data_IF_697382809401
#
_entry.id   IF_697382809401
#
_cell.length_a   1.000
_cell.length_b   1.000
_cell.length_c   1.000
_cell.angle_alpha   90.00
_cell.angle_beta   90.00
_cell.angle_gamma   90.00
#
_symmetry.space_group_name_H-M   'P 1'
#
loop_
_entity.id
_entity.type
_entity.pdbx_description
1 polymer ?
#
# COMPACT_ATOMS: atom_id res chain seq x y z
N UNK A 1 -22.61 -53.77 -21.35
CA UNK A 1 -23.61 -53.41 -21.08
C UNK A 1 -23.23 -52.75 -19.51
N UNK A 2 -24.27 -51.23 -19.11
CA UNK A 2 -24.03 -51.33 -18.02
C UNK A 2 -23.17 -49.77 -17.65
N UNK A 3 -22.77 -48.64 -19.09
CA UNK A 3 -22.50 -47.23 -18.36
C UNK A 3 -23.61 -46.34 -19.19
N UNK A 4 -24.71 -46.30 -17.84
CA UNK A 4 -25.79 -45.78 -17.88
C UNK A 4 -26.31 -45.21 -16.98
N UNK A 5 -25.36 -44.47 -15.95
CA UNK A 5 -26.01 -44.16 -14.62
C UNK A 5 -25.10 -43.00 -13.87
N UNK A 6 -24.72 -42.06 -14.66
CA UNK A 6 -24.16 -40.92 -14.75
C UNK A 6 -24.62 -39.41 -15.44
N UNK A 7 -25.83 -39.60 -16.29
CA UNK A 7 -26.39 -38.39 -16.92
C UNK A 7 -28.06 -37.61 -15.91
N UNK A 8 -27.98 -38.26 -15.30
CA UNK A 8 -29.19 -36.98 -14.97
C UNK A 8 -29.14 -37.26 -13.51
N UNK A 9 -28.50 -35.95 -13.48
CA UNK A 9 -28.28 -35.36 -12.45
C UNK A 9 -28.33 -33.41 -12.61
N UNK A 10 -28.00 -33.13 -14.13
CA UNK A 10 -28.09 -31.84 -14.96
C UNK A 10 -29.03 -31.31 -14.93
N UNK A 11 -30.42 -31.99 -15.05
CA UNK A 11 -31.54 -30.97 -14.82
C UNK A 11 -32.64 -31.28 -13.95
N UNK A 12 -32.30 -30.46 -12.87
CA UNK A 12 -33.63 -29.76 -12.43
C UNK A 12 -32.84 -28.41 -11.68
N UNK A 13 -33.02 -27.21 -12.41
CA UNK A 13 -33.99 -25.89 -11.62
C UNK A 13 -33.57 -24.78 -12.75
N UNK A 14 -34.47 -24.86 -13.48
CA UNK A 14 -35.11 -23.77 -14.70
C UNK A 14 -36.69 -23.54 -14.29
N UNK A 15 -36.98 -22.37 -13.38
CA UNK A 15 -38.34 -22.44 -13.73
C UNK A 15 -37.46 -20.54 -12.49
N UNK A 16 -38.39 -19.37 -13.77
CA UNK A 16 -39.21 -18.19 -13.07
C UNK A 16 -38.98 -17.06 -12.78
N UNK A 17 -37.71 -16.15 -13.26
CA UNK A 17 -38.41 -14.73 -12.84
C UNK A 17 -38.43 -14.08 -13.84
N UNK A 18 -39.87 -13.99 -15.33
CA UNK A 18 -39.96 -12.87 -15.98
C UNK A 18 -41.07 -12.47 -15.45
N UNK A 19 -40.96 -11.37 -15.09
CA UNK A 19 -42.34 -10.43 -14.85
C UNK A 19 -41.92 -8.95 -16.06
N UNK A 20 -42.62 -9.13 -16.81
CA UNK A 20 -42.87 -8.17 -18.03
C UNK A 20 -44.22 -7.04 -17.88
N UNK A 21 -44.03 -5.67 -17.35
CA UNK A 21 -45.71 -4.98 -17.26
C UNK A 21 -44.89 -4.05 -18.15
N UNK A 22 -46.10 -3.56 -19.14
CA UNK A 22 -45.63 -2.77 -19.89
C UNK A 22 -47.15 -1.96 -20.21
N UNK A 23 -46.14 -0.36 -19.92
CA UNK A 23 -47.69 0.91 -19.80
C UNK A 23 -46.37 1.80 -19.96
N UNK A 24 -46.95 2.27 -21.62
CA UNK A 24 -46.03 3.31 -22.35
C UNK A 24 -47.35 4.57 -21.86
N UNK A 25 -46.39 5.91 -22.17
CA UNK A 25 -46.95 7.06 -22.88
C UNK A 25 -45.79 7.63 -23.57
N UNK A 26 -46.36 8.44 -24.49
CA UNK A 26 -45.66 8.80 -25.51
C UNK A 26 -45.43 10.20 -25.50
N UNK A 27 -44.06 10.44 -25.38
CA UNK A 27 -43.63 11.97 -25.50
C UNK A 27 -42.40 12.02 -27.03
N UNK A 28 -42.67 13.45 -27.55
CA UNK A 28 -42.22 13.35 -28.94
C UNK A 28 -40.77 14.23 -28.90
N UNK A 29 -40.12 13.75 -29.94
CA UNK A 29 -38.34 13.85 -29.78
C UNK A 29 -38.28 15.23 -30.42
N UNK A 30 -37.76 15.69 -29.24
CA UNK A 30 -36.71 17.52 -29.22
C UNK A 30 -35.59 17.51 -29.99
N UNK A 31 -35.95 17.74 -31.13
CA UNK A 31 -34.24 18.24 -31.50
C UNK A 31 -33.69 19.04 -30.96
N UNK A 32 -32.39 18.49 -31.33
CA UNK A 32 -30.98 19.38 -30.41
C UNK A 32 -31.16 20.49 -30.84
N UNK A 33 -30.83 21.44 -29.97
CA UNK A 33 -30.41 22.87 -29.71
C UNK A 33 -28.75 22.99 -30.56
N UNK A 34 -28.62 23.95 -31.40
CA UNK A 34 -26.93 24.00 -32.08
C UNK A 34 -26.27 24.77 -30.78
N UNK A 35 -24.82 24.10 -30.62
CA UNK A 35 -24.12 24.87 -29.64
C UNK A 35 -23.99 26.57 -29.80
N UNK A 36 -24.70 26.78 -28.67
CA UNK A 36 -24.60 28.53 -28.35
C UNK A 36 -23.04 28.77 -27.99
N UNK A 37 -21.99 29.27 -28.32
CA UNK A 37 -20.54 29.78 -28.13
C UNK A 37 -20.96 30.70 -26.93
N UNK A 38 -20.69 30.20 -25.51
CA UNK A 38 -20.80 31.62 -24.78
C UNK A 38 -19.17 31.66 -24.65
N UNK A 39 -18.55 32.77 -24.66
CA UNK A 39 -17.45 33.03 -24.08
C UNK A 39 -17.41 32.99 -22.56
N UNK A 40 -16.59 32.85 -21.69
CA UNK A 40 -16.40 33.02 -19.96
C UNK A 40 -15.83 34.60 -20.22
N UNK A 41 -17.15 34.81 -19.56
CA UNK A 41 -17.24 36.52 -18.80
C UNK A 41 -16.93 36.33 -17.35
N UNK A 42 -15.81 36.63 -17.09
CA UNK A 42 -15.41 37.55 -15.50
C UNK A 42 -13.84 37.96 -15.00
N UNK A 43 -13.53 39.21 -16.04
CA UNK A 43 -13.01 39.75 -15.66
C UNK A 43 -12.20 40.34 -14.05
N UNK A 44 -11.28 39.90 -13.40
CA UNK A 44 -11.03 40.89 -12.10
C UNK A 44 -9.72 40.84 -12.34
N UNK A 45 -9.04 42.26 -12.73
CA UNK A 45 -8.06 42.78 -12.56
C UNK A 45 -7.88 43.20 -10.70
N UNK A 46 -7.24 42.25 -10.20
CA UNK A 46 -6.15 42.88 -9.24
C UNK A 46 -4.42 43.10 -9.50
N UNK A 47 -4.56 44.45 -8.66
CA UNK A 47 -3.40 45.34 -9.01
C UNK A 47 -2.04 44.22 -7.97
N UNK A 48 -0.48 44.50 -9.21
CA UNK A 48 0.26 43.68 -8.31
C UNK A 48 0.69 44.05 -6.71
N UNK A 49 0.23 43.51 -5.55
CA UNK A 49 0.94 43.72 -4.40
C UNK A 49 2.52 42.60 -4.17
N UNK A 50 3.31 43.48 -4.27
CA UNK A 50 4.42 43.07 -4.02
C UNK A 50 4.52 42.60 -2.65
N UNK A 51 4.82 41.35 -2.24
CA UNK A 51 4.93 40.38 -1.14
C UNK A 51 6.00 39.04 -2.03
N UNK A 52 6.84 39.30 -1.51
CA UNK A 52 7.87 37.80 -1.53
C UNK A 52 7.38 36.96 -0.51
N UNK A 53 6.00 35.80 -0.58
CA UNK A 53 5.65 35.07 0.60
C UNK A 53 5.83 34.16 -0.55
N UNK A 54 6.42 32.66 -0.69
CA UNK A 54 6.48 31.23 -1.44
C UNK A 54 5.18 31.03 -0.50
N UNK A 55 4.11 30.23 -1.76
CA UNK A 55 2.89 29.92 -1.57
C UNK A 55 3.52 28.90 -0.54
N UNK A 56 3.55 28.34 0.59
CA UNK A 56 3.01 27.37 2.06
C UNK A 56 1.91 27.01 1.51
N UNK A 57 2.09 25.98 0.85
CA UNK A 57 1.21 24.65 0.82
C UNK A 57 0.80 24.20 2.01
N UNK A 58 -0.45 24.83 2.71
CA UNK A 58 -0.99 25.05 4.00
C UNK A 58 -0.95 23.11 4.08
N UNK A 59 -0.29 22.56 4.51
CA UNK A 59 -0.60 21.26 5.08
C UNK A 59 -1.36 21.66 6.30
N UNK A 60 -2.35 20.81 7.03
CA UNK A 60 -3.13 20.72 8.13
C UNK A 60 -2.22 20.65 9.25
N UNK A 61 -1.31 21.48 9.55
CA UNK A 61 -0.40 20.81 11.06
C UNK A 61 -0.56 20.56 11.43
N UNK A 62 -1.21 19.43 11.79
CA UNK A 62 -1.63 18.53 13.11
C UNK A 62 -0.33 17.94 13.20
N UNK A 63 0.13 18.56 14.79
CA UNK A 63 1.08 18.19 15.14
C UNK A 63 1.01 17.57 16.38
N UNK A 64 1.14 16.40 16.57
CA UNK A 64 0.95 15.94 17.63
C UNK A 64 2.64 16.05 19.12
N UNK A 65 1.84 16.31 19.36
CA UNK A 65 2.69 17.41 20.23
C UNK A 65 3.76 15.85 21.59
N UNK A 66 4.73 16.30 21.30
CA UNK A 66 6.10 15.36 21.70
C UNK A 66 7.72 15.08 20.91
N UNK A 67 8.55 14.92 21.63
CA UNK A 67 9.61 14.62 21.23
C UNK A 67 10.07 13.43 19.66
N UNK A 68 10.03 13.66 18.61
CA UNK A 68 9.77 13.13 17.24
C UNK A 68 10.65 13.34 16.64
N UNK A 69 10.95 12.23 15.86
CA UNK A 69 12.25 11.57 15.00
C UNK A 69 11.50 11.53 13.49
N UNK A 70 11.78 12.07 12.04
CA UNK A 70 11.70 12.04 10.99
C UNK A 70 12.11 10.39 10.35
N UNK A 71 11.41 9.73 10.11
CA UNK A 71 11.99 8.42 8.95
C UNK A 71 12.38 8.49 8.34
N UNK A 72 13.77 7.98 7.46
CA UNK A 72 14.24 8.03 6.30
C UNK A 72 13.09 7.21 5.08
N UNK A 73 13.26 7.90 4.05
CA UNK A 73 12.32 7.64 2.60
C UNK A 73 13.82 6.65 1.68
N UNK A 74 13.63 5.70 1.30
CA UNK A 74 14.21 5.54 0.38
C UNK A 74 13.18 5.27 -1.09
N UNK A 75 11.92 4.70 -0.77
CA UNK A 75 10.83 4.77 -2.00
C UNK A 75 11.47 6.16 -2.81
N UNK A 76 11.01 6.11 -4.40
CA UNK A 76 11.23 6.85 -5.25
C UNK A 76 9.71 6.86 -6.18
N UNK A 77 9.24 7.90 -6.58
CA UNK A 77 7.90 7.84 -6.85
C UNK A 77 6.34 9.45 -6.17
N UNK A 78 5.92 9.20 -6.77
CA UNK A 78 4.48 10.28 -6.21
C UNK A 78 4.01 9.78 -4.91
N UNK A 79 3.38 9.96 -3.83
CA UNK A 79 3.14 9.55 -2.63
C UNK A 79 1.44 9.97 -3.16
N UNK A 80 0.73 8.48 -2.49
CA UNK A 80 -0.22 7.85 -3.25
C UNK A 80 -1.02 7.93 -2.31
N UNK A 81 -0.76 7.71 -0.84
CA UNK A 81 -1.52 7.20 0.34
C UNK A 81 -0.54 7.77 1.23
N UNK A 82 -1.46 8.55 2.37
CA UNK A 82 -0.59 9.05 4.18
C UNK A 82 -1.49 8.65 4.89
N UNK A 83 -1.18 8.06 5.89
CA UNK A 83 -1.95 7.72 7.33
C UNK A 83 -2.11 9.67 8.14
N UNK A 84 -3.04 9.63 9.17
CA UNK A 84 -3.10 10.77 9.81
C UNK A 84 -2.37 11.05 10.93
N UNK A 85 -1.79 12.28 10.94
CA UNK A 85 -1.05 12.06 12.92
C UNK A 85 -2.12 11.75 13.55
N UNK A 86 -1.44 11.02 14.70
CA UNK A 86 -1.89 10.45 15.95
C UNK A 86 -2.29 8.76 16.06
N UNK A 87 -2.34 8.64 14.37
CA UNK A 87 -2.60 6.95 14.15
C UNK A 87 -1.46 6.42 14.31
N UNK A 88 -1.55 4.72 15.11
CA UNK A 88 -0.80 3.71 16.22
C UNK A 88 -0.45 3.02 14.88
N UNK A 89 0.86 2.82 13.85
CA UNK A 89 0.77 2.19 12.95
C UNK A 89 1.50 0.77 13.25
N UNK A 90 1.42 -0.33 13.60
CA UNK A 90 1.69 -1.64 13.68
C UNK A 90 2.61 -2.35 12.97
N UNK A 91 3.73 -3.41 13.17
CA UNK A 91 4.05 -4.07 12.59
C UNK A 91 3.27 -4.73 11.55
N UNK A 92 3.62 -5.08 9.69
CA UNK A 92 2.99 -5.22 9.17
C UNK A 92 2.04 -4.69 8.41
N UNK A 93 1.99 -3.24 8.65
CA UNK A 93 0.92 -1.98 8.30
C UNK A 93 1.95 -1.18 7.62
N UNK A 94 1.28 -0.26 6.47
CA UNK A 94 1.48 0.60 5.54
C UNK A 94 1.90 1.85 6.17
N UNK A 95 3.13 2.75 6.33
CA UNK A 95 3.46 3.87 7.08
C UNK A 95 3.17 4.53 6.10
N UNK A 96 3.13 4.86 4.59
CA UNK A 96 2.13 5.38 3.69
C UNK A 96 2.54 4.74 2.39
N UNK A 97 2.30 5.01 0.81
CA UNK A 97 1.96 4.73 -0.15
C UNK A 97 2.69 5.29 -1.19
N UNK A 98 3.64 4.95 -2.24
CA UNK A 98 4.15 5.62 -3.30
C UNK A 98 3.81 4.61 -4.47
N UNK A 99 3.31 5.28 -5.55
CA UNK A 99 2.70 4.69 -6.76
C UNK A 99 1.64 3.47 -6.35
N UNK A 100 1.08 4.02 -5.50
CA UNK A 100 0.16 2.76 -5.06
C UNK A 100 0.82 1.25 -4.49
N UNK A 101 1.93 1.48 -4.11
CA UNK A 101 3.10 0.50 -3.35
C UNK A 101 3.21 1.15 -2.06
N UNK A 102 2.61 0.62 -1.19
CA UNK A 102 2.79 0.34 0.46
C UNK A 102 4.29 0.45 0.99
N UNK A 103 5.03 1.48 1.79
CA UNK A 103 6.01 1.17 2.92
C UNK A 103 5.48 0.52 4.12
N UNK A 104 6.07 -1.01 4.43
CA UNK A 104 5.66 -1.67 5.17
C UNK A 104 6.52 -1.38 6.65
N UNK A 105 6.02 -1.28 7.78
CA UNK A 105 7.00 -1.12 8.64
C UNK A 105 7.02 -2.86 9.30
N UNK A 106 8.74 -2.81 9.62
CA UNK A 106 8.83 -4.37 9.93
C UNK A 106 9.73 -3.67 11.19
N UNK A 107 9.38 -5.11 12.13
CA UNK A 107 10.42 -5.11 13.20
C UNK A 107 11.66 -5.42 12.74
N UNK A 108 12.61 -4.66 13.30
CA UNK A 108 14.20 -4.87 13.26
C UNK A 108 15.14 -3.96 13.91
N UNK A 109 16.21 -3.98 14.25
CA UNK A 109 16.96 -2.76 14.55
C UNK A 109 17.88 -2.58 14.03
N UNK A 110 18.27 -3.09 12.52
CA UNK A 110 18.97 -2.49 11.25
C UNK A 110 17.91 -2.22 10.22
N UNK A 111 18.33 -0.67 9.71
CA UNK A 111 17.44 -0.20 8.74
C UNK A 111 18.04 -1.20 7.19
N UNK A 112 16.76 -0.71 6.58
CA UNK A 112 16.92 -1.39 5.22
C UNK A 112 18.15 -0.41 4.43
N UNK A 113 19.21 -1.31 4.27
CA UNK A 113 20.01 -0.33 3.51
C UNK A 113 20.79 -1.19 1.61
N UNK A 114 19.88 -2.20 1.78
CA UNK A 114 19.92 -2.52 -0.06
C UNK A 114 18.50 -3.67 -0.14
N UNK A 115 18.69 -4.03 -0.96
CA UNK A 115 17.51 -4.78 -2.15
C UNK A 115 17.60 -6.17 -1.53
N UNK A 116 17.16 -7.17 -0.59
CA UNK A 116 17.10 -8.27 -0.24
C UNK A 116 16.15 -9.63 -1.09
N UNK A 117 17.00 -10.03 -1.88
CA UNK A 117 16.44 -11.41 -3.26
C UNK A 117 17.44 -12.42 -2.94
N UNK A 118 16.80 -13.42 -3.61
CA UNK A 118 17.80 -14.44 -3.60
C UNK A 118 19.13 -14.45 -4.54
N UNK A 119 19.82 -15.28 -3.76
CA UNK A 119 21.27 -15.17 -4.16
C UNK A 119 22.06 -13.92 -3.54
N UNK A 120 21.03 -12.98 -2.80
CA UNK A 120 22.24 -11.89 -2.41
C UNK A 120 22.88 -12.13 -1.47
N UNK A 121 23.99 -11.79 -0.64
CA UNK A 121 24.49 -12.19 0.22
C UNK A 121 23.93 -12.51 1.58
N UNK A 122 24.86 -12.79 2.68
CA UNK A 122 24.60 -13.31 4.09
C UNK A 122 24.50 -12.11 4.97
N UNK A 123 23.58 -11.51 5.51
CA UNK A 123 23.07 -10.60 6.51
C UNK A 123 21.68 -10.45 7.33
N UNK A 124 22.42 -9.73 8.91
CA UNK A 124 21.22 -9.91 9.89
C UNK A 124 20.16 -8.64 9.05
N UNK A 125 20.52 -8.48 8.00
CA UNK A 125 19.29 -7.46 7.44
C UNK A 125 18.01 -8.97 6.85
N UNK A 126 18.47 -9.91 6.86
CA UNK A 126 17.82 -10.73 5.57
C UNK A 126 17.18 -11.72 6.83
N UNK A 127 18.00 -11.83 8.07
CA UNK A 127 17.60 -12.63 9.41
C UNK A 127 16.04 -12.02 9.74
N UNK A 128 16.33 -10.84 10.21
CA UNK A 128 15.00 -9.94 10.46
C UNK A 128 14.14 -9.74 9.26
N UNK A 129 14.24 -9.80 8.22
CA UNK A 129 13.13 -9.89 7.01
C UNK A 129 12.70 -11.37 7.30
N UNK A 130 13.00 -12.34 7.33
CA UNK A 130 12.43 -13.93 7.77
C UNK A 130 11.84 -14.00 9.12
N UNK A 131 12.38 -13.34 9.63
CA UNK A 131 11.88 -13.27 10.84
C UNK A 131 10.01 -12.73 11.12
N UNK A 132 10.04 -11.46 10.69
CA UNK A 132 9.03 -10.66 10.51
C UNK A 132 7.93 -11.66 9.58
N UNK A 133 8.51 -12.42 8.68
CA UNK A 133 7.96 -13.35 7.23
C UNK A 133 7.21 -14.48 8.28
N UNK A 134 7.54 -14.58 9.47
CA UNK A 134 7.02 -15.97 10.16
C UNK A 134 6.18 -14.98 10.98
N UNK A 135 6.31 -13.75 11.94
CA UNK A 135 5.74 -13.54 12.34
C UNK A 135 4.07 -12.69 11.73
N UNK A 136 4.71 -12.71 10.46
CA UNK A 136 3.16 -12.53 9.70
C UNK A 136 2.67 -13.60 9.16
N UNK A 137 3.03 -14.72 9.09
CA UNK A 137 2.21 -16.11 9.45
C UNK A 137 2.77 -16.33 8.00
N UNK A 138 3.65 -15.79 6.74
CA UNK A 138 3.85 -16.26 5.53
C UNK A 138 4.50 -17.37 5.58
N UNK A 139 4.49 -17.87 6.26
CA UNK A 139 5.84 -19.45 6.81
C UNK A 139 5.44 -19.91 7.93
N UNK A 140 5.95 -21.00 8.50
CA UNK A 140 6.36 -21.24 9.82
C UNK A 140 7.40 -21.37 10.07
N UNK A 141 8.28 -21.36 11.11
CA UNK A 141 9.50 -21.42 11.42
C UNK A 141 10.03 -22.57 12.02
N UNK A 142 10.85 -23.58 11.04
CA UNK A 142 11.50 -24.38 11.63
C UNK A 142 11.50 -24.79 12.88
N UNK A 143 12.35 -23.53 14.08
CA UNK A 143 12.59 -24.02 14.88
C UNK A 143 11.62 -24.32 16.06
N UNK A 144 10.11 -24.17 15.68
CA UNK A 144 9.22 -23.68 16.15
C UNK A 144 8.57 -25.42 15.97
N UNK A 145 8.03 -25.68 14.94
CA UNK A 145 7.50 -26.80 14.39
C UNK A 145 8.20 -27.89 14.45
N UNK A 146 9.79 -28.09 14.02
CA UNK A 146 10.88 -28.68 13.59
C UNK A 146 10.63 -29.64 12.46
N UNK A 147 9.76 -28.99 11.33
CA UNK A 147 10.12 -29.49 10.09
C UNK A 147 10.86 -29.40 9.15
N UNK A 148 11.77 -29.32 8.81
CA UNK A 148 13.06 -29.20 7.37
C UNK A 148 12.50 -28.20 6.28
N UNK A 149 10.84 -28.40 6.65
CA UNK A 149 10.15 -27.58 4.88
C UNK A 149 9.92 -26.47 5.53
N UNK A 150 9.92 -26.11 6.96
CA UNK A 150 10.06 -24.65 7.25
C UNK A 150 10.71 -23.55 7.32
N UNK A 151 10.98 -22.74 7.07
CA UNK A 151 12.07 -21.72 7.23
C UNK A 151 12.27 -21.50 8.62
N UNK A 152 13.89 -21.58 8.08
CA UNK A 152 14.91 -21.80 9.07
C UNK A 152 15.26 -19.92 9.29
N UNK A 153 14.94 -19.30 10.45
CA UNK A 153 15.48 -18.10 10.39
C UNK A 153 16.68 -17.88 10.26
N UNK A 154 17.44 -17.36 9.45
CA UNK A 154 19.02 -17.64 9.66
C UNK A 154 19.58 -16.06 8.83
N UNK A 155 20.54 -16.51 7.82
CA UNK A 155 21.00 -14.90 7.49
C UNK A 155 21.19 -14.91 5.66
N UNK A 156 20.51 -16.03 5.27
CA UNK A 156 20.56 -16.46 3.96
C UNK A 156 18.94 -16.72 2.71
N UNK A 157 18.97 -15.76 1.74
CA UNK A 157 17.89 -16.10 0.95
C UNK A 157 17.77 -17.52 0.38
N UNK A 158 17.09 -18.20 0.74
CA UNK A 158 16.74 -19.56 0.29
C UNK A 158 15.83 -19.22 -0.93
N UNK A 159 15.65 -20.28 -1.64
CA UNK A 159 14.09 -20.58 -2.48
C UNK A 159 12.68 -20.38 -1.17
N UNK A 160 13.07 -20.85 -0.51
CA UNK A 160 11.59 -21.07 0.33
C UNK A 160 11.63 -19.23 0.73
N UNK A 161 12.39 -18.46 1.21
CA UNK A 161 12.61 -17.37 1.91
C UNK A 161 12.30 -16.51 0.67
N UNK A 162 12.42 -16.74 -0.50
CA UNK A 162 11.89 -16.16 -1.97
C UNK A 162 10.12 -16.58 -2.45
N UNK A 163 9.67 -17.41 -1.64
CA UNK A 163 8.63 -17.80 -1.85
C UNK A 163 7.74 -17.04 -0.74
N UNK A 164 8.39 -16.99 0.40
CA UNK A 164 7.88 -16.43 1.58
C UNK A 164 7.12 -15.36 1.37
N UNK A 165 8.78 -14.52 0.56
CA UNK A 165 8.13 -12.86 0.13
C UNK A 165 7.12 -13.00 -1.07
N UNK A 166 7.24 -13.92 -1.77
CA UNK A 166 5.89 -13.85 -2.65
C UNK A 166 5.06 -13.79 -2.28
N UNK A 167 4.63 -14.97 -1.49
CA UNK A 167 3.31 -15.26 -0.81
C UNK A 167 2.78 -13.26 0.18
N UNK A 168 3.91 -12.78 0.67
CA UNK A 168 3.58 -11.70 1.41
C UNK A 168 3.36 -10.44 0.87
N UNK A 169 4.15 -10.47 -0.56
CA UNK A 169 3.74 -9.51 -1.38
C UNK A 169 2.09 -9.69 -2.28
N UNK A 170 1.85 -11.06 -2.14
CA UNK A 170 0.32 -11.04 -2.76
C UNK A 170 -0.71 -10.58 -1.41
N UNK A 171 -0.32 -11.03 -0.86
CA UNK A 171 -1.69 -10.60 0.27
C UNK A 171 -1.38 -9.02 0.76
N UNK A 172 -0.77 -7.98 0.02
CA UNK A 172 -0.44 -6.87 0.08
C UNK A 172 -1.29 -6.51 -1.42
N UNK A 173 -1.69 -7.32 -1.82
CA UNK A 173 -1.97 -6.62 -3.57
C UNK A 173 -0.88 -6.32 -4.25
N UNK A 174 0.23 -6.52 -3.73
CA UNK A 174 1.57 -6.03 -4.96
C UNK A 174 1.98 -7.20 -5.62
N UNK A 175 2.78 -6.90 -7.02
CA UNK A 175 3.60 -7.99 -7.58
C UNK A 175 4.39 -8.89 -6.70
N UNK A 176 4.29 -9.78 -7.05
CA UNK A 176 4.85 -11.26 -6.36
C UNK A 176 6.37 -11.17 -7.18
N UNK A 177 7.19 -10.50 -6.67
CA UNK A 177 8.54 -10.55 -7.32
C UNK A 177 9.38 -11.54 -7.11
N UNK A 178 9.00 -11.56 -5.29
CA UNK A 178 10.36 -12.49 -4.10
C UNK A 178 11.46 -12.04 -4.21
N UNK A 179 11.12 -10.52 -4.10
CA UNK A 179 12.86 -9.18 -4.01
C UNK A 179 11.71 -8.55 -3.13
N UNK A 180 12.57 -7.97 -1.94
CA UNK A 180 12.32 -6.81 -1.02
C UNK A 180 13.44 -6.01 -1.39
N UNK A 181 12.64 -4.38 -2.23
CA UNK A 181 14.08 -3.19 -2.51
C UNK A 181 13.57 -2.79 -1.34
N UNK A 182 15.19 -1.72 -1.25
CA UNK A 182 15.02 -1.06 -0.45
C UNK A 182 14.14 0.49 0.14
N UNK A 183 13.35 0.71 -0.40
CA UNK A 183 12.29 1.40 -0.46
C UNK A 183 11.06 0.94 -0.03
N UNK A 184 10.63 -0.90 -0.19
CA UNK A 184 9.25 -1.32 -0.06
C UNK A 184 9.20 -1.57 1.75
N UNK A 185 9.98 -1.13 2.24
CA UNK A 185 9.85 -1.60 4.13
C UNK A 185 10.86 -0.52 5.08
N UNK A 186 10.19 -0.38 6.38
CA UNK A 186 11.09 0.38 7.20
C UNK A 186 10.75 -0.26 8.18
N UNK A 187 12.29 -0.45 8.95
CA UNK A 187 12.39 -1.36 10.16
C UNK A 187 12.56 -0.80 11.47
N UNK A 188 12.03 -0.86 12.21
CA UNK A 188 11.89 0.25 13.81
C UNK A 188 12.20 -1.02 14.70
N UNK A 189 12.46 -0.88 15.94
CA UNK A 189 12.48 -1.54 17.47
C UNK A 189 10.98 -2.04 17.84
N UNK A 190 10.25 -1.10 17.43
CA UNK A 190 8.90 -0.52 17.81
C UNK A 190 7.86 -0.79 16.89
N UNK A 191 6.43 -0.93 16.86
CA UNK A 191 5.15 0.12 16.09
C UNK A 191 5.33 1.80 16.84
N UNK A 192 4.82 2.58 15.62
CA UNK A 192 5.09 4.00 15.79
C UNK A 192 3.53 4.37 15.75
N UNK A 193 3.61 5.63 16.93
CA UNK A 193 3.02 6.97 16.21
C UNK A 193 3.28 7.72 15.54
N UNK A 194 2.09 8.34 14.68
CA UNK A 194 2.88 9.26 13.46
C UNK A 194 2.40 10.52 14.42
N UNK A 195 3.38 11.32 14.06
CA UNK A 195 3.58 12.78 14.72
C UNK A 195 3.45 14.03 14.05
N UNK A 196 3.95 13.97 12.61
CA UNK A 196 3.31 14.76 11.75
C UNK A 196 3.90 14.11 10.47
N UNK A 197 3.14 14.97 9.12
CA UNK A 197 3.70 14.43 7.86
C UNK A 197 4.35 15.46 7.31
N UNK A 198 4.90 15.28 6.14
CA UNK A 198 6.37 15.94 6.07
C UNK A 198 6.00 16.56 4.10
N UNK A 199 5.00 15.79 4.01
CA UNK A 199 4.55 15.92 2.47
C UNK A 199 3.18 15.83 2.29
N UNK A 200 2.29 15.69 0.67
CA UNK A 200 0.99 15.30 1.08
C UNK A 200 1.00 14.85 -0.90
N UNK A 201 -0.16 13.64 -0.84
CA UNK A 201 -0.62 12.88 -1.95
C UNK A 201 -0.76 13.61 -2.81
N UNK A 202 0.11 13.05 -4.42
CA UNK A 202 0.51 14.27 -5.45
C UNK A 202 1.69 15.18 -5.35
N UNK A 203 3.11 14.47 -3.92
CA UNK A 203 3.92 14.93 -3.95
C UNK A 203 4.97 13.81 -4.55
N UNK A 204 5.96 14.53 -4.90
CA UNK A 204 7.27 13.56 -5.72
C UNK A 204 8.30 13.46 -4.33
N UNK A 205 8.53 12.23 -4.39
CA UNK A 205 9.57 12.03 -3.49
C UNK A 205 10.87 11.35 -4.27
N UNK A 206 12.02 11.33 -3.74
CA UNK A 206 13.10 10.58 -4.62
C UNK A 206 14.44 10.05 -3.02
N UNK A 207 13.70 10.49 -1.83
CA UNK A 207 14.72 9.97 -0.67
C UNK A 207 14.07 11.25 0.62
N UNK A 208 14.55 11.03 1.61
CA UNK A 208 14.75 12.43 2.58
C UNK A 208 13.29 11.82 4.00
N UNK A 209 12.32 12.55 3.62
CA UNK A 209 11.35 12.09 4.83
C UNK A 209 10.00 12.43 4.44
N UNK A 210 9.28 11.36 4.85
CA UNK A 210 7.49 11.11 4.01
C UNK A 210 6.94 12.18 5.38
N UNK A 211 7.28 11.29 6.77
CA UNK A 211 6.41 11.56 8.00
C UNK A 211 7.51 11.37 9.23
N UNK A 212 7.13 12.06 10.44
CA UNK A 212 8.10 12.05 11.63
C UNK A 212 6.85 10.73 12.58
N UNK A 213 7.27 10.48 13.48
CA UNK A 213 6.98 9.29 14.46
C UNK A 213 7.58 10.04 15.85
N UNK A 214 6.44 9.97 16.97
CA UNK A 214 7.06 10.25 18.58
C UNK A 214 8.17 8.71 18.50
N UNK A 215 8.96 9.39 19.56
CA UNK A 215 9.91 8.19 20.09
C UNK A 215 9.64 7.50 21.44
N UNK A 216 8.63 8.23 22.05
CA UNK A 216 7.96 7.03 23.24
C UNK A 216 6.47 7.51 22.88
N UNK A 217 5.92 5.95 21.66
CA UNK A 217 4.32 6.20 21.79
C UNK A 217 3.20 5.58 22.23
#
# INVERSE_FOLDING_TARGET
MRNTLTAIVVLLLSIACVVVIIIGISGTPKKPDPPEVATPVSSRVITPSTSQDQPSKVIQDIVVEGPSQRLSNAAVGTITWLPKPGDLIEFGTALYAVDHKPVILMKGSLPMHRDIAYKVSDGADVAQLERNLVNFGHVADEAETGDPTDLTVDHHVTPLTESSVRSWQLSLGMTSTGVVKHGDVIFRPGAVRIAALHVAPGDVVEGGSVLSVLLDP
#
